data_IF_816612229891
#
_entry.id   IF_816612229891
#
_cell.length_a   1.000
_cell.length_b   1.000
_cell.length_c   1.000
_cell.angle_alpha   90.00
_cell.angle_beta   90.00
_cell.angle_gamma   90.00
#
_symmetry.space_group_name_H-M   'P 1'
#
loop_
_entity.id
_entity.type
_entity.pdbx_description
1 polymer ?
#
# COMPACT_ATOMS: atom_id res chain seq x y z
N UNK A 1 11.44 -17.37 5.67
CA UNK A 1 10.63 -17.84 4.45
C UNK A 1 11.95 -17.01 3.35
N UNK A 2 13.40 -17.29 4.05
CA UNK A 2 14.21 -17.48 2.83
C UNK A 2 14.61 -16.29 1.65
N UNK A 3 13.81 -15.17 1.63
CA UNK A 3 13.69 -14.05 0.59
C UNK A 3 15.30 -13.48 1.54
N UNK A 4 16.15 -13.21 0.39
CA UNK A 4 17.34 -12.59 0.36
C UNK A 4 17.49 -10.91 -0.64
N UNK A 5 18.62 -10.60 -0.90
CA UNK A 5 18.77 -9.16 -1.79
C UNK A 5 18.41 -9.76 -2.94
N UNK A 6 17.61 -8.54 -3.70
CA UNK A 6 17.29 -8.75 -5.41
C UNK A 6 15.81 -9.58 -5.44
N UNK A 7 15.70 -10.80 -4.56
CA UNK A 7 14.35 -11.50 -4.41
C UNK A 7 13.02 -10.60 -4.44
N UNK A 8 11.96 -10.74 -5.04
CA UNK A 8 10.69 -10.07 -5.51
C UNK A 8 9.62 -10.56 -4.35
N UNK A 9 9.15 -10.05 -3.80
CA UNK A 9 7.89 -10.24 -2.89
C UNK A 9 6.39 -9.67 -3.53
N UNK A 10 5.66 -10.38 -4.16
CA UNK A 10 4.36 -9.81 -4.36
C UNK A 10 3.74 -9.21 -2.88
N UNK A 11 2.74 -8.28 -2.97
CA UNK A 11 2.03 -7.61 -2.41
C UNK A 11 0.78 -7.29 -2.79
N UNK A 12 -0.40 -8.17 -1.97
CA UNK A 12 -1.62 -8.09 -2.21
C UNK A 12 -2.49 -7.67 -1.16
N UNK A 13 -2.55 -6.38 -0.46
CA UNK A 13 -2.94 -5.81 0.69
C UNK A 13 -3.82 -4.69 0.89
N UNK A 14 -5.01 -4.79 1.58
CA UNK A 14 -5.97 -3.51 1.83
C UNK A 14 -5.41 -2.43 2.33
N UNK A 15 -6.00 -1.18 1.99
CA UNK A 15 -5.21 0.25 2.67
C UNK A 15 -4.64 0.14 4.61
N UNK A 16 -4.43 -0.88 5.13
CA UNK A 16 -3.99 -1.17 6.31
C UNK A 16 -2.62 -0.23 6.68
N UNK A 17 -2.24 0.32 7.43
CA UNK A 17 -1.04 0.88 8.09
C UNK A 17 0.10 -0.76 7.68
N UNK A 18 -0.22 -1.82 7.96
CA UNK A 18 0.45 -3.17 7.54
C UNK A 18 1.56 -2.82 6.18
N UNK A 19 0.40 -2.39 5.23
CA UNK A 19 1.01 -2.64 4.05
C UNK A 19 2.27 -1.36 4.02
N UNK A 20 2.42 -0.23 4.61
CA UNK A 20 3.39 0.31 4.15
C UNK A 20 4.63 -0.64 5.35
N UNK A 21 4.40 -1.36 6.33
CA UNK A 21 5.27 -1.54 6.80
C UNK A 21 5.59 -3.09 5.94
N UNK A 22 5.28 -3.79 5.34
CA UNK A 22 5.37 -4.13 4.68
C UNK A 22 6.41 -3.86 3.30
N UNK A 23 5.80 -2.66 2.69
CA UNK A 23 6.97 -1.79 1.55
C UNK A 23 8.18 -2.04 2.26
N UNK A 24 8.42 -1.48 3.57
CA UNK A 24 10.15 -1.21 4.12
C UNK A 24 10.61 -2.32 4.71
N UNK A 25 9.54 -3.41 5.19
CA UNK A 25 10.62 -4.57 5.22
C UNK A 25 10.83 -4.74 4.32
N UNK A 26 10.28 -4.68 2.88
CA UNK A 26 11.17 -5.61 1.85
C UNK A 26 12.22 -4.53 1.87
N UNK A 27 11.93 -3.02 1.46
CA UNK A 27 13.14 -2.01 1.22
C UNK A 27 14.49 -2.46 2.06
N UNK A 28 14.11 -2.80 3.65
CA UNK A 28 15.19 -3.40 4.20
C UNK A 28 16.29 -4.48 4.24
N UNK A 29 15.50 -5.45 3.42
CA UNK A 29 16.42 -6.37 3.38
C UNK A 29 17.09 -6.57 1.85
N UNK A 30 16.52 -5.59 1.19
CA UNK A 30 16.69 -5.35 -0.37
C UNK A 30 15.95 -6.43 -0.68
N UNK A 31 14.97 -6.47 -0.90
CA UNK A 31 13.79 -7.56 -1.52
C UNK A 31 13.04 -6.16 -2.34
N UNK A 32 12.55 -6.80 -3.44
CA UNK A 32 11.67 -6.01 -4.15
C UNK A 32 10.33 -6.23 -4.09
N UNK A 33 9.65 -5.19 -3.59
CA UNK A 33 8.02 -5.34 -3.38
C UNK A 33 7.60 -5.21 -4.48
N UNK A 34 6.62 -5.72 -5.01
CA UNK A 34 5.88 -5.86 -6.32
C UNK A 34 4.35 -5.74 -5.58
N UNK A 35 3.55 -4.60 -5.51
CA UNK A 35 2.51 -4.04 -5.03
C UNK A 35 1.20 -4.68 -6.17
N UNK A 36 0.46 -5.44 -5.83
CA UNK A 36 -0.78 -5.20 -6.47
C UNK A 36 -2.18 -4.98 -5.93
N UNK A 37 -3.03 -4.13 -7.09
CA UNK A 37 -4.24 -3.21 -6.58
C UNK A 37 -4.97 -4.71 -5.51
N UNK A 38 -5.29 -4.44 -4.36
CA UNK A 38 -6.19 -4.84 -3.37
C UNK A 38 -8.17 -5.03 -4.71
N UNK A 39 -8.30 -4.42 -5.65
CA UNK A 39 -9.24 -4.80 -6.59
C UNK A 39 -8.57 -5.80 -7.67
N UNK A 40 -8.16 -5.65 -7.85
CA UNK A 40 -7.77 -6.83 -8.85
C UNK A 40 -8.08 -8.33 -8.69
N UNK A 41 -8.36 -8.62 -10.10
CA UNK A 41 -8.79 -9.87 -9.91
C UNK A 41 -7.43 -11.30 -9.98
N UNK A 42 -8.31 -12.48 -9.85
CA UNK A 42 -7.21 -13.39 -9.68
C UNK A 42 -6.59 -13.83 -10.47
N UNK A 43 -7.08 -13.39 -11.72
CA UNK A 43 -6.14 -13.43 -12.81
C UNK A 43 -5.00 -12.54 -13.42
N UNK A 44 -5.05 -11.14 -12.70
CA UNK A 44 -4.63 -10.02 -12.91
C UNK A 44 -3.48 -10.03 -11.97
N UNK A 45 -3.49 -10.68 -10.94
CA UNK A 45 -2.86 -11.01 -9.67
C UNK A 45 -1.62 -11.73 -10.32
N UNK A 46 -2.35 -13.12 -10.77
CA UNK A 46 -1.47 -14.29 -10.97
C UNK A 46 -0.68 -14.26 -11.90
N UNK A 47 -1.36 -13.31 -12.87
CA UNK A 47 -0.01 -12.73 -13.91
C UNK A 47 1.10 -12.06 -13.69
N UNK A 48 0.70 -10.90 -12.39
CA UNK A 48 2.06 -10.18 -12.15
C UNK A 48 2.66 -11.45 -11.32
N UNK A 49 2.55 -11.79 -10.45
CA UNK A 49 3.12 -12.94 -9.63
C UNK A 49 3.96 -14.06 -10.51
N UNK A 50 3.76 -14.22 -11.51
CA UNK A 50 4.34 -15.12 -12.86
C UNK A 50 5.50 -14.36 -13.34
N UNK A 51 5.34 -12.79 -13.81
CA UNK A 51 6.07 -11.92 -14.11
C UNK A 51 6.86 -11.77 -13.30
N UNK A 52 7.03 -11.17 -11.96
CA UNK A 52 7.93 -11.01 -11.15
C UNK A 52 8.78 -11.75 -10.65
N UNK A 53 8.00 -13.24 -10.75
CA UNK A 53 8.90 -14.89 -10.12
C UNK A 53 8.70 -14.84 -8.57
N UNK A 54 7.78 -13.88 -8.51
CA UNK A 54 7.79 -13.77 -6.58
C UNK A 54 7.50 -15.25 -6.43
N UNK A 55 8.33 -15.51 -4.81
CA UNK A 55 8.57 -16.72 -4.18
C UNK A 55 7.74 -16.67 -2.66
N UNK A 56 7.18 -16.08 -2.36
CA UNK A 56 6.77 -15.12 -1.25
C UNK A 56 5.69 -14.17 -1.69
N UNK A 57 4.58 -14.32 -1.00
CA UNK A 57 3.30 -13.64 -1.36
C UNK A 57 2.89 -13.01 -0.04
N UNK A 58 2.35 -11.67 0.32
CA UNK A 58 1.88 -11.00 1.45
C UNK A 58 0.67 -10.41 1.05
N UNK A 59 -0.69 -10.54 1.93
CA UNK A 59 -1.88 -10.57 1.93
C UNK A 59 -2.91 -10.72 3.53
N UNK A 60 -4.03 -10.13 3.53
CA UNK A 60 -4.69 -10.38 4.59
C UNK A 60 -5.46 -11.43 4.56
N UNK A 61 -6.33 -11.58 5.68
CA UNK A 61 -7.67 -12.76 5.09
C UNK A 61 -8.63 -11.80 4.42
N UNK A 62 -9.29 -10.73 4.71
CA UNK A 62 -9.82 -9.49 4.24
C UNK A 62 -9.83 -8.44 4.31
N UNK A 63 -10.12 -7.26 3.27
CA UNK A 63 -9.89 -6.14 3.11
C UNK A 63 -11.47 -5.08 4.08
N UNK A 64 -11.41 -4.23 4.34
CA UNK A 64 -12.90 -3.96 4.71
C UNK A 64 -12.17 -2.31 3.70
N UNK A 65 -13.55 -1.90 3.08
CA UNK A 65 -13.74 -0.09 2.45
C UNK A 65 -15.12 -0.03 2.39
N UNK A 66 -15.40 1.10 2.32
CA UNK A 66 -16.48 1.36 2.27
C UNK A 66 -17.45 0.91 2.97
N UNK A 67 -17.39 -0.11 4.19
CA UNK A 67 -18.68 -0.98 4.59
C UNK A 67 -18.65 -1.94 4.41
N UNK A 68 -17.90 -2.21 3.20
CA UNK A 68 -17.59 -3.38 2.06
C UNK A 68 -16.52 -4.61 2.72
N UNK A 69 -17.12 -5.94 2.45
CA UNK A 69 -15.58 -6.86 2.27
C UNK A 69 -15.20 -6.96 1.13
N UNK A 70 -13.74 -7.28 0.91
CA UNK A 70 -12.74 -7.81 0.17
C UNK A 70 -12.18 -8.67 0.68
N UNK A 71 -12.72 -10.47 -0.05
CA UNK A 71 -12.32 -11.40 0.17
C UNK A 71 -10.78 -11.15 -0.43
N UNK A 72 -9.82 -10.97 -0.06
CA UNK A 72 -8.62 -10.62 -0.08
C UNK A 72 -7.84 -12.46 -0.30
N UNK A 73 -7.79 -13.01 0.52
CA UNK A 73 -7.62 -14.30 1.00
C UNK A 73 -7.86 -15.24 -0.09
N UNK A 74 -9.03 -15.17 -0.48
CA UNK A 74 -9.82 -15.81 -1.64
C UNK A 74 -9.25 -15.83 -3.03
N UNK A 75 -9.40 -14.59 -2.69
CA UNK A 75 -8.63 -13.34 -4.22
C UNK A 75 -7.35 -14.66 -4.65
N UNK A 76 -6.30 -14.75 -4.12
CA UNK A 76 -4.99 -15.23 -3.60
C UNK A 76 -5.31 -16.46 -3.61
N UNK A 77 -5.86 -17.54 -3.42
CA UNK A 77 -6.07 -18.63 -2.89
C UNK A 77 -6.61 -19.12 -4.90
N UNK A 78 -7.36 -18.49 -5.58
CA UNK A 78 -7.39 -18.48 -6.33
C UNK A 78 -6.50 -18.05 -7.73
N UNK A 79 -5.60 -17.28 -7.65
CA UNK A 79 -4.42 -16.91 -8.40
C UNK A 79 -3.17 -17.82 -8.30
N UNK A 80 -2.91 -17.85 -6.58
CA UNK A 80 -1.89 -19.29 -6.56
C UNK A 80 -1.86 -20.74 -7.02
N UNK A 81 -3.32 -21.04 -7.82
CA UNK A 81 -3.38 -22.52 -8.05
C UNK A 81 -2.39 -22.65 -9.30
N UNK A 82 -2.37 -21.40 -9.75
CA UNK A 82 -1.35 -21.55 -10.97
C UNK A 82 -0.14 -20.68 -11.08
N UNK A 83 0.07 -20.80 -9.61
CA UNK A 83 1.90 -19.48 -9.20
C UNK A 83 2.27 -20.53 -8.46
N UNK A 84 2.56 -21.77 -8.85
CA UNK A 84 3.25 -22.78 -8.09
C UNK A 84 4.41 -22.69 -7.66
N UNK A 85 5.24 -21.84 -7.59
CA UNK A 85 6.47 -20.97 -7.35
C UNK A 85 6.53 -20.12 -5.84
N UNK A 86 5.41 -19.64 -5.67
CA UNK A 86 5.02 -19.29 -4.60
C UNK A 86 4.67 -20.19 -3.06
N UNK A 87 6.00 -19.96 -2.17
CA UNK A 87 6.45 -21.54 -1.50
C UNK A 87 5.29 -20.76 -0.03
N UNK A 88 5.56 -19.23 0.20
CA UNK A 88 4.88 -19.25 1.41
C UNK A 88 3.60 -17.70 1.43
N UNK A 89 2.52 -17.53 2.04
CA UNK A 89 2.03 -16.30 2.01
C UNK A 89 1.98 -16.13 3.52
N UNK A 90 2.51 -14.87 3.58
CA UNK A 90 2.04 -14.17 4.97
C UNK A 90 0.72 -13.35 5.14
N UNK A 91 -0.66 -13.77 5.69
CA UNK A 91 -1.59 -13.16 5.67
C UNK A 91 -1.83 -12.35 7.27
N UNK A 92 -1.81 -11.33 6.93
CA UNK A 92 -2.19 -10.31 8.05
C UNK A 92 -3.52 -10.60 8.58
N UNK A 93 -4.03 -11.40 9.84
CA UNK A 93 -5.09 -10.73 10.78
C UNK A 93 -5.82 -9.65 10.66
N UNK A 94 -6.83 -9.10 9.36
CA UNK A 94 -7.43 -7.61 9.71
C UNK A 94 -8.92 -8.31 10.04
N UNK A 95 -9.88 -8.37 10.00
CA UNK A 95 -10.91 -9.05 10.21
C UNK A 95 -11.35 -10.34 11.11
N UNK A 96 -10.30 -10.84 11.17
CA UNK A 96 -10.58 -12.22 11.73
C UNK A 96 -11.42 -13.24 11.83
N UNK A 97 -11.97 -13.06 10.42
CA UNK A 97 -13.57 -13.99 9.73
C UNK A 97 -12.60 -15.42 9.50
N UNK A 98 -13.10 -16.38 9.50
CA UNK A 98 -12.72 -17.45 9.06
C UNK A 98 -12.29 -17.66 7.18
N UNK A 99 -11.25 -17.89 6.77
CA UNK A 99 -10.61 -17.99 5.70
C UNK A 99 -10.07 -19.23 5.13
N UNK A 100 -10.19 -19.46 3.85
CA UNK A 100 -9.63 -21.16 3.06
C UNK A 100 -7.86 -21.35 3.89
N UNK A 101 -7.42 -21.89 4.81
CA UNK A 101 -6.32 -22.17 4.43
C UNK A 101 -5.45 -23.37 4.15
N UNK A 102 -4.15 -23.35 3.53
CA UNK A 102 -3.29 -23.86 3.21
C UNK A 102 -1.84 -24.08 4.15
N UNK A 103 -1.98 -25.44 4.65
CA UNK A 103 -1.14 -26.28 5.83
C UNK A 103 0.71 -25.89 5.66
N UNK A 104 1.42 -25.04 5.87
CA UNK A 104 3.02 -25.04 5.65
C UNK A 104 3.12 -24.49 4.78
N UNK A 105 1.93 -23.69 3.76
CA UNK A 105 2.68 -23.01 3.10
C UNK A 105 1.74 -21.46 3.84
N UNK A 106 0.48 -21.06 4.29
CA UNK A 106 0.30 -19.91 4.60
C UNK A 106 0.64 -19.94 5.96
N UNK A 107 0.71 -18.75 6.60
CA UNK A 107 1.54 -18.40 7.68
C UNK A 107 0.95 -17.14 8.21
N UNK A 108 0.48 -17.05 9.53
CA UNK A 108 -0.45 -15.97 10.03
C UNK A 108 1.06 -14.80 10.58
N UNK A 109 0.93 -13.76 9.93
CA UNK A 109 1.28 -12.28 10.40
C UNK A 109 2.04 -11.85 11.50
N UNK A 110 0.97 -11.87 12.42
CA UNK A 110 0.96 -11.78 13.92
C UNK A 110 1.88 -13.12 14.74
N UNK A 111 1.49 -14.15 14.51
CA UNK A 111 2.38 -15.25 14.63
C UNK A 111 3.82 -15.52 14.02
N UNK A 112 3.82 -15.46 13.05
CA UNK A 112 5.36 -15.01 12.98
C UNK A 112 6.25 -14.20 13.20
N UNK A 113 5.73 -12.68 13.28
CA UNK A 113 6.29 -11.57 14.24
C UNK A 113 6.63 -12.07 15.17
N UNK A 114 6.04 -13.02 16.47
CA UNK A 114 6.67 -13.20 17.70
C UNK A 114 7.61 -14.13 17.64
N UNK A 115 7.83 -14.35 16.18
CA UNK A 115 9.14 -15.15 16.45
C UNK A 115 10.87 -14.79 15.71
N UNK A 116 10.37 -13.42 15.88
CA UNK A 116 11.69 -12.75 15.33
C UNK A 116 12.16 -11.44 16.46
N UNK A 117 13.00 -11.06 16.23
CA UNK A 117 13.72 -9.93 17.06
C UNK A 117 12.61 -8.55 16.55
N UNK A 118 12.73 -8.23 17.74
CA UNK A 118 12.05 -6.28 17.05
C UNK A 118 12.96 -5.62 16.11
N UNK A 119 14.74 -5.47 16.06
CA UNK A 119 15.49 -4.71 14.97
C UNK A 119 16.01 -6.25 14.45
N UNK A 120 16.20 -5.36 13.21
CA UNK A 120 16.78 -6.38 11.60
C UNK A 120 17.77 -5.24 11.41
N UNK A 121 19.58 -5.53 11.15
CA UNK A 121 19.91 -4.38 10.42
C UNK A 121 19.55 -4.23 8.95
N UNK A 122 19.55 -3.21 8.15
CA UNK A 122 19.30 -2.50 6.87
C UNK A 122 20.29 -3.26 6.21
N UNK A 123 19.91 -4.07 4.70
CA UNK A 123 20.97 -4.16 3.68
C UNK A 123 21.61 -2.60 3.04
N UNK A 124 22.83 -2.71 3.11
CA UNK A 124 23.67 -2.04 2.24
C UNK A 124 22.64 -1.83 0.69
N UNK A 125 22.46 -1.66 0.34
CA UNK A 125 22.01 -0.93 -1.46
C UNK A 125 22.28 -0.33 -2.35
N UNK A 126 22.99 -0.31 -3.38
CA UNK A 126 23.25 0.43 -4.43
C UNK A 126 22.89 1.90 -4.66
N UNK A 127 22.80 2.71 -4.88
CA UNK A 127 21.88 3.67 -5.41
C UNK A 127 20.87 3.31 -6.89
N UNK A 128 21.58 2.48 -7.59
CA UNK A 128 21.16 1.51 -8.94
C UNK A 128 20.27 0.45 -8.47
N UNK A 129 19.95 -0.22 -7.74
CA UNK A 129 19.19 -1.13 -7.03
C UNK A 129 18.10 -0.99 -7.15
N UNK A 130 17.18 -2.17 -7.53
CA UNK A 130 16.09 -2.33 -8.01
C UNK A 130 15.07 -2.13 -6.04
N UNK A 131 14.38 -0.70 -6.10
CA UNK A 131 13.54 -0.72 -4.71
C UNK A 131 12.15 -1.67 -4.80
N UNK A 132 11.64 -1.36 -6.00
CA UNK A 132 10.12 -2.01 -6.11
C UNK A 132 10.02 -1.86 -7.51
N UNK A 133 9.00 -2.89 -7.96
CA UNK A 133 8.05 -3.37 -9.45
C UNK A 133 6.43 -2.76 -9.01
N UNK A 134 6.20 -1.68 -9.95
CA UNK A 134 4.72 -1.58 -10.27
C UNK A 134 3.80 -1.97 -11.60
N UNK A 135 3.32 -2.64 -11.31
CA UNK A 135 2.22 -3.05 -12.83
C UNK A 135 1.36 -1.60 -13.05
N UNK A 136 1.74 -1.32 -14.20
CA UNK A 136 1.00 -0.15 -15.00
C UNK A 136 -0.34 -0.96 -16.10
N UNK A 137 -1.35 -0.26 -16.44
CA UNK A 137 -2.13 -0.79 -17.59
C UNK A 137 -1.64 -0.46 -18.88
N UNK A 138 -1.13 -1.20 -20.01
CA UNK A 138 -0.35 -1.29 -21.11
C UNK A 138 -1.41 -1.08 -21.82
N UNK A 139 -1.04 -0.40 -23.26
CA UNK A 139 -1.98 0.17 -24.37
C UNK A 139 -2.07 -1.34 -25.23
N UNK A 140 -1.30 -2.29 -25.00
CA UNK A 140 -1.16 -3.41 -26.02
C UNK A 140 -2.06 -4.60 -25.14
N UNK A 141 -2.90 -4.65 -23.98
CA UNK A 141 -3.28 -5.97 -23.01
C UNK A 141 -2.23 -6.24 -22.38
N UNK A 142 -1.32 -6.45 -22.53
CA UNK A 142 -0.40 -6.81 -20.98
C UNK A 142 -0.03 -6.14 -20.14
N UNK A 143 0.18 -6.41 -18.98
CA UNK A 143 0.51 -4.97 -17.57
C UNK A 143 1.92 -4.79 -18.28
N UNK A 144 2.62 -3.67 -18.50
CA UNK A 144 3.80 -2.67 -18.31
C UNK A 144 4.36 -3.19 -16.99
N UNK A 145 5.84 -3.47 -17.03
CA UNK A 145 6.42 -3.59 -15.57
C UNK A 145 7.47 -2.25 -15.37
N UNK A 146 7.18 -1.46 -14.63
CA UNK A 146 7.84 0.09 -13.96
C UNK A 146 8.59 -0.55 -12.80
N UNK A 147 10.25 -0.37 -13.05
CA UNK A 147 10.78 -0.42 -11.75
C UNK A 147 11.48 0.74 -11.44
N UNK A 148 11.67 1.27 -10.62
CA UNK A 148 12.01 2.67 -9.81
C UNK A 148 13.37 1.72 -8.97
N UNK A 149 14.51 2.05 -9.23
CA UNK A 149 15.81 2.13 -8.51
C UNK A 149 15.52 3.16 -7.16
N UNK A 150 16.48 2.33 -6.26
CA UNK A 150 16.28 3.25 -4.69
C UNK A 150 17.00 4.54 -4.52
N UNK A 151 17.83 4.81 -4.96
CA UNK A 151 18.41 6.21 -4.62
C UNK A 151 17.38 7.41 -5.21
N UNK A 152 17.70 7.29 -6.74
CA UNK A 152 17.28 8.61 -7.31
C UNK A 152 15.52 8.49 -7.05
N UNK A 153 14.82 6.99 -6.59
CA UNK A 153 13.49 7.24 -6.66
C UNK A 153 12.84 8.04 -4.75
N UNK A 154 13.84 7.80 -4.19
CA UNK A 154 13.84 8.23 -2.98
C UNK A 154 14.40 9.62 -2.66
N UNK A 155 15.07 10.10 -3.30
CA UNK A 155 14.96 11.52 -3.48
C UNK A 155 14.05 12.16 -4.16
N UNK A 156 14.00 11.94 -5.23
CA UNK A 156 12.58 12.34 -5.77
C UNK A 156 11.21 12.65 -5.21
N UNK A 157 10.94 11.58 -4.35
CA UNK A 157 9.52 11.55 -3.43
C UNK A 157 10.37 12.67 -2.55
N UNK A 158 10.89 12.86 -1.87
CA UNK A 158 11.71 13.26 -0.58
C UNK A 158 11.64 15.36 -1.14
N UNK A 159 12.32 15.34 -2.53
CA UNK A 159 11.81 16.42 -3.08
C UNK A 159 11.07 16.78 -3.21
N UNK A 160 9.74 16.40 -3.76
CA UNK A 160 8.86 16.40 -4.38
C UNK A 160 7.59 17.30 -3.17
N UNK A 161 7.79 16.34 -1.86
CA UNK A 161 7.69 16.32 -0.83
C UNK A 161 7.75 17.52 -0.24
N UNK A 162 8.88 17.89 -0.04
CA UNK A 162 9.32 19.57 0.58
C UNK A 162 9.41 20.55 -0.39
N UNK A 163 8.98 20.75 -1.77
CA UNK A 163 9.06 21.45 -2.81
C UNK A 163 7.68 22.05 -3.45
N UNK A 164 7.20 20.86 -3.87
CA UNK A 164 5.69 20.74 -3.89
C UNK A 164 4.81 21.06 -2.80
N UNK A 165 4.94 20.33 -1.97
CA UNK A 165 3.87 20.43 -1.00
C UNK A 165 4.10 21.51 0.22
N UNK A 166 5.34 21.88 0.23
CA UNK A 166 6.07 22.43 1.46
C UNK A 166 5.72 21.82 2.72
N UNK A 167 6.65 21.07 2.76
CA UNK A 167 6.26 19.64 4.25
C UNK A 167 7.15 20.10 5.14
N UNK A 168 7.03 20.40 6.05
CA UNK A 168 8.11 21.00 7.52
C UNK A 168 8.00 19.51 8.58
N UNK A 169 8.60 19.51 9.10
CA UNK A 169 8.94 18.43 10.21
C UNK A 169 7.47 18.54 11.19
N UNK A 170 6.76 19.41 11.37
CA UNK A 170 5.56 19.36 12.57
C UNK A 170 4.25 19.16 11.56
N UNK A 171 4.47 18.76 10.43
CA UNK A 171 3.06 18.83 9.14
C UNK A 171 2.61 17.07 9.32
N UNK A 172 1.56 17.46 9.09
CA UNK A 172 0.41 16.13 9.24
C UNK A 172 -0.15 15.95 7.69
N UNK A 173 0.77 14.86 6.63
CA UNK A 173 0.53 14.93 5.37
C UNK A 173 -0.54 13.96 5.27
N UNK A 174 -1.50 13.87 4.58
CA UNK A 174 -3.06 12.98 4.67
C UNK A 174 -3.29 13.03 3.08
N UNK A 175 -2.36 11.82 1.91
CA UNK A 175 -2.51 11.52 0.85
C UNK A 175 -3.97 10.84 0.53
N UNK A 176 -5.28 10.52 -0.13
CA UNK A 176 -6.14 9.98 0.13
C UNK A 176 -6.28 8.50 -1.26
N UNK A 177 -5.06 8.74 -1.57
CA UNK A 177 -4.49 7.84 -2.58
C UNK A 177 -5.41 5.83 -1.85
N UNK A 178 -4.67 5.02 -2.71
CA UNK A 178 -4.55 3.65 -2.34
C UNK A 178 -2.74 3.51 -2.71
N UNK A 179 -2.21 2.56 -1.50
CA UNK A 179 -1.12 2.48 -1.30
C UNK A 179 -0.52 1.58 -2.89
N UNK A 180 -1.29 0.94 -3.69
CA UNK A 180 -0.67 -0.10 -4.46
C UNK A 180 -1.19 1.00 -6.03
N UNK A 181 -1.38 2.59 -5.84
CA UNK A 181 -0.81 3.06 -6.78
C UNK A 181 0.69 3.60 -6.91
N UNK A 182 1.21 4.11 -7.95
CA UNK A 182 2.18 5.14 -7.70
C UNK A 182 2.48 6.74 -6.90
N UNK A 183 0.53 7.20 -6.19
CA UNK A 183 1.01 8.02 -5.90
C UNK A 183 0.91 7.88 -4.12
N UNK A 184 0.42 6.61 -3.88
CA UNK A 184 0.56 6.13 -2.43
C UNK A 184 1.72 5.23 -2.25
N UNK A 185 2.62 4.84 -3.26
CA UNK A 185 4.41 4.53 -3.10
C UNK A 185 4.53 5.87 -2.45
N UNK A 186 4.61 6.63 -3.09
CA UNK A 186 5.44 8.19 -3.50
C UNK A 186 5.13 9.08 -1.94
N UNK A 187 3.55 9.03 -1.84
CA UNK A 187 3.20 10.09 -0.97
C UNK A 187 2.16 9.46 0.37
N UNK A 188 2.43 8.63 0.45
CA UNK A 188 2.10 8.04 1.45
C UNK A 188 3.04 7.34 2.21
N UNK A 189 3.68 6.57 1.75
CA UNK A 189 5.24 5.88 2.36
C UNK A 189 6.27 6.65 2.25
N UNK A 190 6.97 6.52 0.83
CA UNK A 190 8.34 7.16 1.07
C UNK A 190 8.57 8.61 1.27
N UNK A 191 7.83 9.69 0.86
CA UNK A 191 8.06 10.45 0.54
C UNK A 191 7.94 11.45 2.39
N UNK A 192 6.87 11.01 2.51
CA UNK A 192 6.55 11.90 4.08
C UNK A 192 7.69 10.98 4.95
N UNK A 193 7.54 9.87 5.12
CA UNK A 193 8.72 9.16 5.90
C UNK A 193 9.97 9.35 5.74
N UNK A 194 10.51 9.44 4.70
CA UNK A 194 12.02 9.89 4.45
C UNK A 194 11.99 11.21 4.80
N UNK A 195 11.08 12.60 5.41
CA UNK A 195 10.90 13.45 5.72
C UNK A 195 10.73 13.55 7.53
N UNK A 196 10.22 12.01 7.96
CA UNK A 196 10.32 12.24 8.98
C UNK A 196 8.88 12.79 9.65
N UNK A 197 8.25 12.73 8.58
CA UNK A 197 6.68 13.82 9.06
C UNK A 197 5.28 12.39 9.09
N UNK A 198 4.58 13.16 10.01
CA UNK A 198 3.38 12.35 10.06
C UNK A 198 2.65 12.05 8.75
N UNK A 199 1.85 10.54 8.16
CA UNK A 199 1.44 10.45 7.39
C UNK A 199 -0.49 9.72 7.67
N UNK A 200 -0.82 9.90 6.85
CA UNK A 200 -2.17 9.23 6.94
C UNK A 200 -2.13 7.75 6.11
N UNK A 201 -2.86 6.89 6.66
CA UNK A 201 -3.39 5.78 6.07
C UNK A 201 -4.61 5.43 5.88
N UNK A 202 -5.48 6.18 4.73
CA UNK A 202 -6.97 5.99 5.18
C UNK A 202 -7.90 4.62 4.38
N UNK A 203 -8.64 3.87 4.91
CA UNK A 203 -8.23 2.75 4.90
C UNK A 203 -10.24 2.59 3.73
N UNK A 204 -10.86 3.92 4.31
CA UNK A 204 -12.57 4.21 4.16
C UNK A 204 -12.64 4.93 2.47
N UNK A 205 -13.42 5.35 2.17
CA UNK A 205 -14.19 5.85 0.70
C UNK A 205 -14.49 7.21 1.42
N UNK A 206 -14.44 8.19 0.26
CA UNK A 206 -15.05 9.70 0.47
C UNK A 206 -15.76 9.84 1.17
N UNK A 207 -17.27 9.11 0.76
CA UNK A 207 -18.28 8.76 1.21
C UNK A 207 -18.70 8.06 2.39
N UNK A 208 -17.64 6.95 2.85
CA UNK A 208 -18.74 6.18 4.24
C UNK A 208 -17.69 6.81 5.38
N UNK A 209 -19.04 6.75 6.33
CA UNK A 209 -19.97 6.58 6.69
C UNK A 209 -21.28 7.75 5.69
N UNK A 210 -20.41 8.53 5.59
CA UNK A 210 -21.26 10.36 4.83
C UNK A 210 -20.10 10.87 4.12
N UNK A 211 -20.47 11.54 3.15
CA UNK A 211 -19.68 12.60 2.06
C UNK A 211 -18.77 13.52 3.09
N UNK A 212 -19.12 13.76 4.42
CA UNK A 212 -18.17 14.55 5.51
C UNK A 212 -16.92 13.67 5.65
N UNK A 213 -16.51 12.21 5.08
CA UNK A 213 -15.83 11.52 5.81
C UNK A 213 -14.45 12.37 5.69
N UNK A 214 -14.24 12.57 4.48
CA UNK A 214 -12.32 13.54 4.71
C UNK A 214 -12.46 14.47 5.17
N UNK A 215 -13.28 15.28 5.20
CA UNK A 215 -13.09 16.64 6.43
C UNK A 215 -13.39 16.58 7.65
N UNK A 216 -13.80 15.05 7.47
CA UNK A 216 -13.94 14.67 9.68
C UNK A 216 -12.83 14.29 9.64
N UNK A 217 -11.94 13.74 8.86
CA UNK A 217 -10.62 13.08 8.61
C UNK A 217 -9.61 14.69 9.17
N UNK A 218 -9.62 15.28 8.30
CA UNK A 218 -8.69 16.56 8.38
C UNK A 218 -9.06 17.27 9.78
N UNK A 219 -10.29 17.77 10.18
CA UNK A 219 -10.83 18.71 11.14
C UNK A 219 -10.24 17.64 12.48
N UNK A 220 -10.54 16.02 12.44
CA UNK A 220 -9.98 14.90 14.02
C UNK A 220 -8.87 15.61 14.07
N UNK A 221 -7.73 15.11 13.00
CA UNK A 221 -6.26 14.67 12.58
C UNK A 221 -5.70 16.47 12.71
N UNK A 222 -6.41 17.57 12.47
CA UNK A 222 -5.83 18.64 12.12
C UNK A 222 -4.59 18.38 10.88
N UNK A 223 -5.27 17.63 9.88
CA UNK A 223 -4.26 17.82 8.96
C UNK A 223 -4.19 19.10 8.44
N UNK A 224 -2.22 19.09 7.88
CA UNK A 224 -1.90 19.82 7.38
C UNK A 224 -2.00 20.03 5.50
N UNK A 225 -1.76 18.89 5.21
CA UNK A 225 -1.50 19.17 3.82
C UNK A 225 -2.89 17.79 3.22
N UNK A 226 -3.54 18.27 2.44
CA UNK A 226 -4.45 17.32 1.43
C UNK A 226 -4.61 16.74 0.32
N UNK A 227 -3.83 15.72 -0.23
CA UNK A 227 -3.57 15.29 -1.45
C UNK A 227 -5.17 14.48 -1.77
N UNK A 228 -5.66 14.72 -2.74
CA UNK A 228 -6.63 13.33 -3.33
C UNK A 228 -6.95 13.32 -5.04
N UNK A 229 -7.35 12.87 -5.22
CA UNK A 229 -7.74 12.56 -6.80
C UNK A 229 -8.99 13.88 -7.37
N UNK A 230 -9.12 14.28 -8.65
CA UNK A 230 -10.31 15.01 -9.05
C UNK A 230 -11.40 14.22 -9.26
N UNK A 231 -11.74 13.07 -9.13
CA UNK A 231 -12.57 11.96 -9.01
C UNK A 231 -13.57 11.95 -7.99
N UNK A 232 -12.86 12.39 -6.87
CA UNK A 232 -12.93 12.09 -5.92
C UNK A 232 -13.68 13.87 -5.06
N UNK A 233 -13.24 14.97 -5.85
CA UNK A 233 -13.32 16.08 -5.47
C UNK A 233 -14.41 16.61 -6.35
N UNK A 234 -15.03 16.06 -7.99
CA UNK A 234 -16.23 15.96 -8.74
C UNK A 234 -17.23 15.48 -7.95
N UNK A 235 -17.39 13.85 -7.20
CA UNK A 235 -18.35 13.14 -6.36
C UNK A 235 -18.52 13.88 -4.89
N UNK A 236 -17.97 14.46 -4.78
CA UNK A 236 -17.94 15.17 -3.05
C UNK A 236 -18.92 16.43 -3.28
N UNK A 237 -18.04 17.40 -4.47
CA UNK A 237 -19.11 18.71 -4.80
C UNK A 237 -20.54 18.29 -5.71
N UNK A 238 -20.66 17.06 -5.84
CA UNK A 238 -21.97 16.62 -6.22
C UNK A 238 -22.51 16.27 -5.39
N UNK A 239 -22.61 15.70 -3.92
CA UNK A 239 -23.49 15.43 -3.26
C UNK A 239 -23.49 16.91 -1.89
N UNK A 240 -23.07 17.70 -2.29
CA UNK A 240 -23.29 19.34 -1.54
C UNK A 240 -22.56 19.87 -1.09
N UNK A 241 -22.12 20.85 -1.11
CA UNK A 241 -21.06 21.58 0.39
C UNK A 241 -21.39 21.19 1.37
N UNK A 242 -23.11 21.30 2.11
CA UNK A 242 -23.14 21.33 3.54
C UNK A 242 -22.19 20.19 4.15
N UNK A 243 -21.75 18.84 3.38
CA UNK A 243 -20.78 18.27 3.49
C UNK A 243 -19.60 18.63 4.47
N UNK A 244 -19.05 19.76 3.77
CA UNK A 244 -17.60 20.45 3.73
C UNK A 244 -17.59 21.43 4.60
N UNK A 245 -18.99 22.53 4.77
CA UNK A 245 -19.02 23.89 5.64
C UNK A 245 -19.34 23.43 7.14
N UNK A 246 -19.77 22.28 7.53
CA UNK A 246 -19.28 21.58 8.86
C UNK A 246 -18.82 21.76 9.23
N UNK A 247 -17.55 21.54 8.98
CA UNK A 247 -16.08 21.43 9.27
C UNK A 247 -14.98 22.57 9.56
N UNK A 248 -14.20 22.40 10.40
CA UNK A 248 -13.08 23.43 10.63
C UNK A 248 -11.79 22.76 9.81
N UNK A 249 -11.32 23.47 8.85
CA UNK A 249 -10.71 22.85 7.62
C UNK A 249 -9.24 24.24 7.77
N UNK A 250 -9.39 24.69 8.61
CA UNK A 250 -8.29 25.62 8.74
C UNK A 250 -6.57 25.33 9.00
N UNK A 251 -6.70 24.09 9.10
CA UNK A 251 -5.30 23.47 9.24
C UNK A 251 -4.61 23.74 7.65
N UNK A 252 -5.75 23.18 6.65
CA UNK A 252 -5.27 22.38 5.19
C UNK A 252 -5.23 23.88 4.53
#
# INVERSE_FOLDING_TARGET
MGVKQGDTVSVYMPMTWHAAATFLACARIGAIHSVGFAGFSSESLRDRIKDCKSRVLITSDEGRRGGKVIATKAIVDAALKECPEVEHVLVHRRTGNTVAWTEGHDKWWHEETLKVPNYRPPEVMSSGDPLFILYTSGSTGKPKVVVHTTAGYLLGAALTDKYVFDVHPEDKFACMADVDWITGHTYIVYGPLLKGVTTAVFESTSVYPTPSRYWQVVEKHQITHFYTAPTAIRLLRRLGEHHTQAHDLSTV
#
